data_IF_215304564229
#
_entry.id   IF_215304564229
#
_cell.length_a   1.000
_cell.length_b   1.000
_cell.length_c   1.000
_cell.angle_alpha   90.00
_cell.angle_beta   90.00
_cell.angle_gamma   90.00
#
_symmetry.space_group_name_H-M   'P 1'
#
loop_
_entity.id
_entity.type
_entity.pdbx_description
1 polymer ?
#
# COMPACT_ATOMS: atom_id res chain seq x y z
N UNK A 1 -17.48 -62.52 -37.26
CA UNK A 1 -17.50 -61.35 -37.74
C UNK A 1 -18.95 -60.59 -36.72
N UNK A 2 -18.78 -60.89 -35.19
CA UNK A 2 -19.46 -59.93 -34.46
C UNK A 2 -19.12 -59.61 -33.07
N UNK A 3 -18.03 -60.13 -32.76
CA UNK A 3 -17.23 -59.85 -31.78
C UNK A 3 -15.86 -59.14 -31.48
N UNK A 4 -15.76 -58.61 -32.34
CA UNK A 4 -14.12 -57.03 -32.73
C UNK A 4 -15.39 -56.31 -33.05
N UNK A 5 -16.23 -55.88 -33.04
CA UNK A 5 -16.78 -54.72 -32.97
C UNK A 5 -17.34 -54.45 -31.77
N UNK A 6 -17.31 -54.89 -30.52
CA UNK A 6 -17.32 -54.72 -29.31
C UNK A 6 -16.28 -53.89 -28.59
N UNK A 7 -15.15 -53.99 -29.11
CA UNK A 7 -13.84 -53.27 -28.42
C UNK A 7 -13.58 -52.11 -28.81
N UNK A 8 -14.33 -51.39 -29.87
CA UNK A 8 -14.30 -50.14 -29.70
C UNK A 8 -15.02 -48.98 -28.97
N UNK A 9 -15.96 -49.26 -28.41
CA UNK A 9 -16.90 -48.35 -27.60
C UNK A 9 -16.44 -47.99 -26.03
N UNK A 10 -15.14 -48.72 -26.06
CA UNK A 10 -15.25 -48.25 -24.20
C UNK A 10 -13.40 -47.44 -24.12
N UNK A 11 -13.60 -46.69 -25.76
CA UNK A 11 -12.40 -45.90 -25.52
C UNK A 11 -12.72 -44.42 -25.13
N UNK A 12 -14.33 -44.57 -25.34
CA UNK A 12 -14.79 -43.26 -25.29
C UNK A 12 -15.44 -42.71 -23.65
N UNK A 13 -14.48 -42.82 -22.83
CA UNK A 13 -14.67 -42.42 -21.53
C UNK A 13 -12.89 -41.92 -20.18
N UNK A 14 -12.32 -41.17 -21.50
CA UNK A 14 -11.06 -40.70 -20.66
C UNK A 14 -11.81 -38.91 -21.66
N UNK A 15 -11.07 -38.08 -20.43
CA UNK A 15 -11.48 -36.66 -20.40
C UNK A 15 -13.20 -36.00 -20.00
N UNK A 16 -13.17 -36.07 -19.35
CA UNK A 16 -14.50 -34.96 -18.74
C UNK A 16 -14.87 -35.19 -17.02
N UNK A 17 -13.96 -35.13 -16.37
CA UNK A 17 -14.08 -34.38 -15.19
C UNK A 17 -12.32 -33.67 -14.21
N UNK A 18 -12.56 -32.85 -15.14
CA UNK A 18 -11.59 -31.49 -14.78
C UNK A 18 -12.25 -30.98 -14.05
N UNK A 19 -12.91 -31.35 -12.50
CA UNK A 19 -13.35 -30.47 -11.33
C UNK A 19 -12.03 -29.66 -11.23
N UNK A 20 -12.11 -27.80 -11.36
CA UNK A 20 -11.05 -26.74 -11.46
C UNK A 20 -11.17 -27.00 -9.84
N UNK A 21 -10.28 -27.77 -9.12
CA UNK A 21 -9.94 -27.28 -7.81
C UNK A 21 -8.68 -26.32 -8.08
N UNK A 22 -8.33 -25.78 -8.69
CA UNK A 22 -7.35 -24.54 -8.70
C UNK A 22 -7.79 -23.29 -8.42
N UNK A 23 -8.20 -22.94 -6.83
CA UNK A 23 -8.38 -21.48 -6.61
C UNK A 23 -7.75 -22.00 -5.05
N UNK A 24 -6.43 -21.60 -5.10
CA UNK A 24 -5.88 -20.87 -3.74
C UNK A 24 -4.61 -20.96 -3.20
N UNK A 25 -4.05 -21.97 -4.65
CA UNK A 25 -2.40 -21.23 -4.01
C UNK A 25 -1.69 -20.52 -4.82
N UNK A 26 -2.02 -19.67 -6.06
CA UNK A 26 -1.41 -18.37 -6.18
C UNK A 26 -1.91 -16.74 -6.14
N UNK A 27 -2.91 -16.87 -4.84
CA UNK A 27 -3.40 -15.76 -4.48
C UNK A 27 -2.01 -15.48 -3.10
N UNK A 28 -1.79 -16.76 -2.35
CA UNK A 28 -0.90 -16.25 -1.37
C UNK A 28 0.68 -15.95 -1.94
N UNK A 29 0.99 -16.45 -3.35
CA UNK A 29 2.00 -16.22 -4.02
C UNK A 29 2.13 -15.10 -4.18
N UNK A 30 1.11 -13.99 -5.43
CA UNK A 30 1.16 -12.98 -5.16
C UNK A 30 1.16 -11.91 -4.43
N UNK A 31 0.33 -12.21 -3.27
CA UNK A 31 0.18 -11.46 -2.05
C UNK A 31 1.36 -11.10 -1.31
N UNK A 32 2.24 -12.29 -1.29
CA UNK A 32 3.62 -12.39 -0.48
C UNK A 32 4.43 -11.25 -1.49
N UNK A 33 4.78 -11.41 -2.55
CA UNK A 33 5.31 -11.63 -3.87
C UNK A 33 5.26 -9.58 -4.27
N UNK A 34 3.80 -8.91 -3.81
CA UNK A 34 3.75 -7.55 -3.87
C UNK A 34 4.10 -7.28 -2.77
N UNK A 35 3.51 -7.78 -1.76
CA UNK A 35 4.36 -7.39 -0.11
C UNK A 35 5.71 -7.51 -0.34
N UNK A 36 6.31 -7.95 -0.49
CA UNK A 36 8.10 -8.05 -0.56
C UNK A 36 8.49 -6.45 -1.83
N UNK A 37 7.95 -7.12 -2.95
CA UNK A 37 8.08 -5.81 -3.78
C UNK A 37 7.66 -4.29 -3.51
N UNK A 38 6.89 -3.80 -2.27
CA UNK A 38 6.48 -2.79 -1.84
C UNK A 38 7.61 -2.43 -0.39
N UNK A 39 7.82 -3.46 0.37
CA UNK A 39 9.06 -3.31 1.20
C UNK A 39 10.22 -2.70 0.55
N UNK A 40 10.37 -3.67 -0.42
CA UNK A 40 12.14 -2.68 -1.14
C UNK A 40 12.17 -2.02 -2.12
N UNK A 41 10.99 -1.63 -2.61
CA UNK A 41 10.41 -0.24 -3.06
C UNK A 41 10.22 1.13 -1.97
N UNK A 42 10.01 0.77 -0.94
CA UNK A 42 9.98 1.59 0.53
C UNK A 42 11.41 1.93 1.14
N UNK A 43 12.40 0.77 0.86
CA UNK A 43 13.54 0.92 1.56
C UNK A 43 14.64 1.71 0.24
N UNK A 44 14.44 1.63 -0.72
CA UNK A 44 14.89 2.21 -1.88
C UNK A 44 14.58 3.51 -1.19
N UNK A 45 13.69 4.14 -1.32
CA UNK A 45 13.09 5.48 -1.37
C UNK A 45 13.35 6.04 -0.54
N UNK A 46 13.89 5.23 0.57
CA UNK A 46 14.50 5.87 2.26
C UNK A 46 15.48 6.27 2.10
N UNK A 47 16.29 5.19 0.99
CA UNK A 47 18.30 5.38 0.87
C UNK A 47 18.30 6.44 -0.16
N UNK A 48 17.48 7.13 -1.23
CA UNK A 48 17.47 7.99 -2.13
C UNK A 48 16.73 9.64 -1.14
N UNK A 49 15.91 9.19 -0.52
CA UNK A 49 15.62 10.58 0.37
C UNK A 49 16.75 10.43 1.22
N UNK A 50 17.81 9.97 2.21
CA UNK A 50 18.41 10.44 2.94
C UNK A 50 19.76 10.48 2.04
N UNK A 51 20.13 10.52 0.75
CA UNK A 51 21.05 11.00 0.09
C UNK A 51 20.34 12.63 -0.60
N UNK A 52 19.73 12.82 -0.16
CA UNK A 52 19.01 14.12 -0.61
C UNK A 52 18.04 14.11 -1.54
N UNK A 53 17.74 13.53 -2.08
CA UNK A 53 16.51 13.14 -3.15
C UNK A 53 15.31 13.68 -2.44
N UNK A 54 14.90 14.81 -3.12
CA UNK A 54 13.87 15.41 -2.51
C UNK A 54 12.71 15.00 -3.50
N UNK A 55 11.39 14.48 -3.05
CA UNK A 55 10.01 13.94 -4.38
C UNK A 55 8.78 14.49 -3.57
N UNK A 56 7.79 14.80 -3.99
CA UNK A 56 6.51 14.61 -3.20
C UNK A 56 5.69 13.14 -3.18
N UNK A 57 5.93 12.37 -4.15
CA UNK A 57 5.99 11.00 -4.21
C UNK A 57 6.21 10.30 -3.18
N UNK A 58 7.47 10.29 -3.14
CA UNK A 58 8.54 9.86 -2.20
C UNK A 58 7.73 10.13 -0.60
N UNK A 59 8.17 11.01 -0.40
CA UNK A 59 7.64 11.43 1.04
C UNK A 59 6.39 11.55 1.50
N UNK A 60 5.31 11.21 0.19
CA UNK A 60 3.90 10.54 0.96
C UNK A 60 4.03 9.13 0.83
N UNK A 61 4.51 8.62 0.03
CA UNK A 61 5.14 7.09 0.22
C UNK A 61 5.27 6.60 1.55
N UNK A 62 6.74 7.21 2.25
CA UNK A 62 7.52 7.03 2.63
C UNK A 62 6.82 7.35 4.41
N UNK A 63 6.39 8.50 4.60
CA UNK A 63 5.57 8.76 5.69
C UNK A 63 4.09 8.21 5.95
N UNK A 64 3.76 7.46 4.81
CA UNK A 64 2.39 6.67 5.19
C UNK A 64 2.35 5.53 5.47
N UNK A 65 3.78 4.68 4.90
CA UNK A 65 4.48 3.54 5.29
C UNK A 65 4.73 3.53 6.98
N UNK A 66 5.70 4.91 7.53
CA UNK A 66 5.78 4.66 8.50
C UNK A 66 4.66 4.75 9.28
N UNK A 67 3.65 5.50 9.23
CA UNK A 67 2.40 5.71 10.02
C UNK A 67 1.71 4.47 10.26
N UNK A 68 1.46 3.81 9.07
CA UNK A 68 0.72 2.78 9.05
C UNK A 68 1.17 1.78 9.78
N UNK A 69 2.79 1.89 10.03
CA UNK A 69 3.82 1.06 10.64
C UNK A 69 3.83 1.04 12.32
N UNK A 70 3.04 2.23 12.12
CA UNK A 70 3.22 3.01 14.10
C UNK A 70 4.59 3.89 13.94
N UNK A 71 5.66 3.66 13.03
CA UNK A 71 6.51 4.16 13.12
C UNK A 71 6.85 5.94 13.33
N UNK A 72 5.97 6.65 14.36
CA UNK A 72 5.45 7.70 14.33
C UNK A 72 6.45 8.89 14.10
N UNK A 73 7.49 8.93 14.71
CA UNK A 73 8.73 9.47 15.06
C UNK A 73 9.51 9.73 13.29
N UNK A 74 9.61 8.86 12.72
CA UNK A 74 9.91 9.13 11.09
C UNK A 74 9.13 8.96 10.09
N UNK A 75 7.41 8.58 10.73
CA UNK A 75 6.11 8.94 9.68
C UNK A 75 6.41 10.73 9.99
N UNK A 76 6.27 11.60 11.28
CA UNK A 76 6.84 13.12 11.75
C UNK A 76 7.80 13.62 10.48
N UNK A 77 8.80 12.37 10.29
CA UNK A 77 10.20 13.35 9.71
C UNK A 77 9.58 13.75 8.52
N UNK A 78 9.21 12.12 7.32
CA UNK A 78 9.01 12.28 5.92
C UNK A 78 8.05 13.10 5.52
N UNK A 79 6.77 13.36 6.89
CA UNK A 79 5.56 14.36 6.15
C UNK A 79 6.34 15.76 6.53
N UNK A 80 6.97 16.22 7.64
CA UNK A 80 7.89 17.31 7.61
C UNK A 80 8.43 17.46 6.28
N UNK A 81 8.85 16.76 5.61
CA UNK A 81 9.59 16.94 4.35
C UNK A 81 8.76 16.97 3.40
N UNK A 82 8.03 16.66 3.53
CA UNK A 82 6.46 16.40 2.20
C UNK A 82 6.19 18.22 2.65
N UNK A 83 5.58 18.52 3.82
CA UNK A 83 5.18 20.11 3.56
C UNK A 83 6.41 21.12 3.77
N UNK A 84 7.55 20.45 3.81
CA UNK A 84 8.71 21.82 3.14
C UNK A 84 8.70 21.83 1.39
N UNK A 85 7.88 20.77 0.81
CA UNK A 85 7.92 21.00 -0.62
C UNK A 85 6.59 21.48 -1.33
N UNK A 86 5.36 21.24 -0.36
CA UNK A 86 4.63 21.29 -0.77
C UNK A 86 3.29 21.59 0.54
N UNK A 87 2.19 22.39 0.05
CA UNK A 87 0.98 22.24 1.15
C UNK A 87 0.01 21.74 0.19
N UNK A 88 0.17 21.96 -1.04
CA UNK A 88 -0.97 21.09 -1.99
C UNK A 88 -1.06 19.63 -1.70
N UNK A 89 -1.81 19.03 -0.73
CA UNK A 89 -1.87 17.28 -0.56
C UNK A 89 -3.11 17.23 -0.14
N UNK A 90 -3.28 16.20 -0.03
CA UNK A 90 -4.99 15.39 0.27
C UNK A 90 -5.12 15.58 2.01
N UNK A 91 -6.30 16.19 2.41
CA UNK A 91 -6.30 16.23 3.64
C UNK A 91 -5.68 15.14 5.06
N UNK A 92 -6.01 14.12 4.23
CA UNK A 92 -5.26 13.15 5.06
C UNK A 92 -3.73 13.04 5.38
N UNK A 93 -3.15 13.78 4.91
CA UNK A 93 -1.92 14.47 5.42
C UNK A 93 -1.36 14.79 6.10
N UNK A 94 -2.13 15.95 6.31
CA UNK A 94 -2.39 16.91 7.33
C UNK A 94 -2.96 16.18 8.46
N UNK A 95 -3.80 15.34 8.53
CA UNK A 95 -4.46 14.57 10.02
C UNK A 95 -3.08 14.26 10.45
N UNK A 96 -2.57 12.60 9.49
CA UNK A 96 -1.86 11.70 10.09
C UNK A 96 -0.51 12.80 10.18
N UNK A 97 0.50 13.46 9.98
CA UNK A 97 1.17 14.45 10.49
C UNK A 97 1.06 14.72 11.64
N UNK A 98 -0.17 15.49 12.12
CA UNK A 98 -0.43 15.71 13.14
C UNK A 98 -0.48 14.86 14.53
N UNK A 99 -1.05 13.55 14.00
CA UNK A 99 -1.17 12.67 15.00
C UNK A 99 0.32 12.16 14.94
N UNK A 100 1.11 12.31 14.24
CA UNK A 100 2.56 11.71 14.46
C UNK A 100 3.48 13.13 15.06
N UNK A 101 3.04 14.16 14.72
CA UNK A 101 3.68 15.05 16.09
C UNK A 101 3.32 14.80 17.16
N UNK A 102 2.16 14.82 17.21
CA UNK A 102 1.34 14.85 18.50
C UNK A 102 2.32 13.46 19.62
N UNK A 103 2.39 12.48 18.76
CA UNK A 103 3.22 11.21 19.37
C UNK A 103 4.14 11.95 19.82
N UNK A 104 5.14 12.64 19.18
CA UNK A 104 6.60 13.21 19.73
C UNK A 104 6.57 14.66 20.35
N UNK A 105 4.86 14.86 21.09
CA UNK A 105 5.36 15.73 21.84
C UNK A 105 4.96 16.81 21.42
N UNK A 106 4.83 17.12 19.86
CA UNK A 106 5.08 18.34 19.32
C UNK A 106 3.78 19.56 19.26
N UNK A 107 2.88 19.42 20.35
CA UNK A 107 1.68 19.59 20.26
C UNK A 107 1.23 20.82 19.37
N UNK A 108 1.63 21.98 19.24
CA UNK A 108 1.41 23.50 18.82
C UNK A 108 1.32 23.22 17.64
N UNK A 109 2.24 22.01 16.89
CA UNK A 109 2.22 22.13 15.47
C UNK A 109 1.35 20.93 14.89
N UNK A 110 0.95 20.02 16.04
CA UNK A 110 0.41 19.03 15.61
C UNK A 110 -1.05 19.79 15.37
N UNK A 111 -1.03 20.93 16.01
CA UNK A 111 -3.12 21.78 16.47
C UNK A 111 -3.17 22.47 15.55
N UNK A 112 -1.76 22.98 14.85
CA UNK A 112 -1.92 23.77 13.48
C UNK A 112 -2.25 22.67 12.10
N UNK A 113 -1.38 21.66 12.11
CA UNK A 113 -1.88 20.99 11.02
C UNK A 113 -3.75 20.43 10.96
N UNK A 114 -3.93 19.95 12.09
CA UNK A 114 -5.16 19.49 12.37
C UNK A 114 -6.24 21.07 12.22
N UNK A 115 -6.28 22.39 12.72
CA UNK A 115 -6.79 23.56 12.16
C UNK A 115 -6.68 22.99 10.21
N UNK A 116 -5.39 23.23 9.46
CA UNK A 116 -5.73 22.92 8.45
C UNK A 116 -6.22 21.82 7.89
N UNK A 117 -6.37 20.45 8.70
CA UNK A 117 -7.25 19.55 8.28
C UNK A 117 -8.33 19.78 8.47
N UNK A 118 -9.23 20.47 9.03
CA UNK A 118 -10.47 20.76 9.39
C UNK A 118 -11.23 21.58 7.86
N UNK A 119 -10.13 22.56 8.12
CA UNK A 119 -10.62 23.72 7.06
C UNK A 119 -10.55 22.89 5.65
N UNK A 120 -9.63 22.16 5.35
CA UNK A 120 -9.19 21.24 4.11
C UNK A 120 -10.69 20.70 3.74
N UNK A 121 -11.53 19.99 4.64
CA UNK A 121 -12.35 18.72 4.88
C UNK A 121 -13.48 19.71 4.90
N UNK A 122 -13.99 20.23 5.12
CA UNK A 122 -15.23 21.23 5.35
C UNK A 122 -15.68 21.83 3.99
N UNK A 123 -14.53 22.28 3.63
CA UNK A 123 -14.65 23.28 1.62
C UNK A 123 -15.07 21.92 1.00
N UNK A 124 -14.38 20.32 0.89
CA UNK A 124 -14.69 18.91 0.17
C UNK A 124 -16.18 18.76 0.73
N UNK A 125 -16.71 18.94 1.49
CA UNK A 125 -17.78 18.27 1.66
C UNK A 125 -19.13 19.36 1.11
N UNK A 126 -19.08 20.62 0.82
CA UNK A 126 -19.62 21.52 0.32
C UNK A 126 -19.65 21.49 -1.04
#
# INVERSE_FOLDING_TARGET
MKTTIILFITIANVISININAQKSKNLVVDKKHETFANIDALKTYERVAEKGYKSVDIFKKLGNACYYNSELDKAAKWYGELFTLTQDVEPEYYYRYAQSLKALGQNEKADAMLKKFTQLSENKTR
#
